data_IF_442253880298
#
_entry.id   IF_442253880298
#
_cell.length_a   1.000
_cell.length_b   1.000
_cell.length_c   1.000
_cell.angle_alpha   90.00
_cell.angle_beta   90.00
_cell.angle_gamma   90.00
#
_symmetry.space_group_name_H-M   'P 1'
#
loop_
_entity.id
_entity.type
_entity.pdbx_description
1 polymer ?
#
# COMPACT_ATOMS: atom_id res chain seq x y z
N UNK A 1 -16.32 -21.23 16.12
CA UNK A 1 -15.57 -21.14 17.28
C UNK A 1 -14.11 -20.91 17.67
N UNK A 2 -14.40 -20.60 19.27
CA UNK A 2 -12.73 -20.47 19.88
C UNK A 2 -13.04 -21.17 20.55
N UNK A 3 -12.84 -22.64 20.03
CA UNK A 3 -12.47 -24.00 20.78
C UNK A 3 -11.10 -24.06 20.78
N UNK A 4 -9.69 -24.00 21.56
CA UNK A 4 -8.39 -24.15 21.43
C UNK A 4 -8.51 -25.71 21.79
N UNK A 5 -8.85 -26.46 21.61
CA UNK A 5 -9.08 -27.22 21.41
C UNK A 5 -9.24 -28.13 19.69
N UNK A 6 -9.45 -27.74 19.38
CA UNK A 6 -9.65 -27.76 17.56
C UNK A 6 -8.89 -26.83 16.80
N UNK A 7 -8.59 -27.16 15.91
CA UNK A 7 -7.45 -26.37 14.61
C UNK A 7 -8.55 -25.26 14.36
N UNK A 8 -9.54 -25.12 13.99
CA UNK A 8 -10.04 -24.16 13.41
C UNK A 8 -10.06 -22.86 14.74
N UNK A 9 -10.62 -23.66 16.07
CA UNK A 9 -10.65 -22.45 16.99
C UNK A 9 -9.60 -21.67 17.04
N UNK A 10 -8.01 -22.65 17.20
CA UNK A 10 -6.95 -22.01 17.52
C UNK A 10 -6.93 -20.82 15.93
N UNK A 11 -7.00 -21.19 15.00
CA UNK A 11 -7.33 -20.09 14.24
C UNK A 11 -8.00 -19.24 14.37
N UNK A 12 -9.38 -19.32 14.96
CA UNK A 12 -10.06 -17.90 15.39
C UNK A 12 -9.83 -17.37 16.11
N UNK A 13 -8.85 -18.17 17.24
CA UNK A 13 -8.57 -16.99 18.30
C UNK A 13 -6.78 -16.56 17.56
N UNK A 14 -6.24 -17.10 17.06
CA UNK A 14 -5.29 -15.84 16.63
C UNK A 14 -5.66 -14.82 16.24
N UNK A 15 -6.94 -15.02 14.94
CA UNK A 15 -6.79 -14.53 14.37
C UNK A 15 -7.77 -13.03 15.17
N UNK A 16 -8.41 -13.64 16.45
CA UNK A 16 -8.95 -12.22 16.60
C UNK A 16 -8.05 -11.51 18.02
N UNK A 17 -6.90 -12.25 18.27
CA UNK A 17 -5.74 -11.41 18.95
C UNK A 17 -5.29 -10.68 18.39
N UNK A 18 -4.85 -10.87 16.76
CA UNK A 18 -4.15 -9.71 16.09
C UNK A 18 -5.38 -8.59 15.76
N UNK A 19 -6.54 -9.14 15.53
CA UNK A 19 -7.68 -8.07 15.28
C UNK A 19 -7.26 -7.28 16.78
N UNK A 20 -7.18 -7.75 18.27
CA UNK A 20 -7.48 -7.04 18.86
C UNK A 20 -6.51 -5.97 19.06
N UNK A 21 -5.14 -6.82 19.23
CA UNK A 21 -3.77 -5.96 19.22
C UNK A 21 -3.46 -4.94 17.97
N UNK A 22 -4.57 -4.74 17.02
CA UNK A 22 -4.40 -3.81 16.16
C UNK A 22 -5.44 -2.75 15.87
N UNK A 23 -6.37 -3.42 16.82
CA UNK A 23 -7.51 -2.31 17.10
C UNK A 23 -7.29 -0.86 17.16
N UNK A 24 -6.35 -0.44 18.07
CA UNK A 24 -5.62 1.10 18.10
C UNK A 24 -4.42 1.47 17.58
N UNK A 25 -3.98 0.90 16.32
CA UNK A 25 -2.60 0.88 15.62
C UNK A 25 -2.88 2.64 14.61
N UNK A 26 -3.52 3.05 14.53
CA UNK A 26 -3.42 4.11 13.91
C UNK A 26 -4.13 4.23 12.66
N UNK A 27 -4.70 2.97 12.10
CA UNK A 27 -5.77 2.48 10.89
C UNK A 27 -6.61 3.29 10.98
N UNK A 28 -7.51 3.94 12.28
CA UNK A 28 -8.46 4.60 12.35
C UNK A 28 -9.67 3.49 11.84
N UNK A 29 -9.47 2.35 11.54
CA UNK A 29 -10.58 1.03 11.15
C UNK A 29 -11.90 1.05 11.77
N UNK A 30 -12.05 1.98 13.19
CA UNK A 30 -13.47 2.21 13.51
C UNK A 30 -14.20 3.42 13.53
N UNK A 31 -12.73 4.48 13.10
CA UNK A 31 -13.61 5.78 12.90
C UNK A 31 -13.74 6.59 14.33
N UNK A 32 -12.79 5.61 15.57
CA UNK A 32 -12.92 6.33 16.94
C UNK A 32 -11.55 7.40 17.11
N UNK A 33 -10.70 7.35 16.48
CA UNK A 33 -9.38 8.59 16.33
C UNK A 33 -9.64 9.57 16.17
N UNK A 34 -9.16 10.43 16.97
CA UNK A 34 -9.54 12.26 17.63
C UNK A 34 -9.23 12.80 16.20
N UNK A 35 -10.18 13.61 15.80
CA UNK A 35 -9.78 14.15 14.39
C UNK A 35 -10.62 13.77 13.43
N UNK A 36 -11.11 12.20 13.41
CA UNK A 36 -12.05 11.44 12.43
C UNK A 36 -13.08 11.85 12.57
N UNK A 37 -13.95 11.72 11.98
CA UNK A 37 -15.64 12.11 11.45
C UNK A 37 -16.79 11.08 11.75
N UNK A 38 -16.17 10.01 12.91
CA UNK A 38 -16.40 8.27 13.32
C UNK A 38 -17.21 7.58 12.00
N UNK A 39 -16.24 7.67 10.76
CA UNK A 39 -16.28 6.78 9.26
C UNK A 39 -15.05 5.32 9.89
N UNK A 40 -15.42 4.95 9.80
CA UNK A 40 -14.26 3.85 9.20
C UNK A 40 -13.12 4.20 8.35
N UNK A 41 -12.00 4.29 8.66
CA UNK A 41 -10.41 4.61 7.70
C UNK A 41 -10.42 6.09 7.40
N UNK A 42 -11.39 6.87 7.93
CA UNK A 42 -11.79 8.32 7.78
C UNK A 42 -10.36 8.84 8.22
N UNK A 43 -9.89 9.39 7.03
CA UNK A 43 -8.68 10.65 7.54
C UNK A 43 -8.84 11.61 8.63
N UNK A 44 -7.41 11.64 9.41
CA UNK A 44 -7.87 12.51 10.71
C UNK A 44 -6.23 13.27 10.86
N UNK A 45 -5.68 13.15 9.94
CA UNK A 45 -4.93 14.45 9.51
C UNK A 45 -4.71 15.71 9.23
N UNK A 46 -6.11 15.32 8.41
CA UNK A 46 -6.67 16.94 7.53
C UNK A 46 -5.44 17.40 6.43
N UNK A 47 -4.77 16.34 5.81
CA UNK A 47 -3.85 16.54 4.77
C UNK A 47 -4.63 17.24 3.46
N UNK A 48 -3.76 18.29 3.55
CA UNK A 48 -4.55 18.59 1.75
C UNK A 48 -3.36 19.12 0.92
N UNK A 49 -3.60 18.63 -0.56
CA UNK A 49 -2.21 18.86 -1.53
C UNK A 49 -1.95 20.05 -1.54
N UNK A 50 -0.77 20.56 -1.89
CA UNK A 50 -0.46 21.72 -2.39
C UNK A 50 -0.91 22.24 -4.04
N UNK A 51 -0.94 21.18 -5.05
CA UNK A 51 -1.24 21.30 -6.16
C UNK A 51 -2.60 21.19 -6.11
N UNK A 52 -3.69 21.89 -7.03
CA UNK A 52 -4.95 21.23 -6.79
C UNK A 52 -5.11 20.72 -8.54
N UNK A 53 -6.28 19.63 -8.84
CA UNK A 53 -6.60 18.82 -9.71
C UNK A 53 -6.47 19.31 -11.23
N UNK A 54 -6.85 20.73 -11.04
CA UNK A 54 -6.55 21.60 -12.29
C UNK A 54 -4.97 22.40 -12.35
N UNK A 55 -4.93 22.55 -11.58
CA UNK A 55 -3.73 23.58 -11.45
C UNK A 55 -2.41 23.19 -10.64
N UNK A 56 -1.30 22.73 -11.69
CA UNK A 56 0.27 22.80 -10.95
C UNK A 56 0.19 24.18 -10.19
N UNK A 57 0.94 24.36 -8.73
CA UNK A 57 1.13 25.09 -8.10
C UNK A 57 2.73 25.42 -7.54
N UNK A 58 3.21 23.88 -7.65
CA UNK A 58 4.27 23.77 -7.10
C UNK A 58 4.82 22.13 -8.37
N UNK A 59 5.72 22.04 -8.69
CA UNK A 59 5.86 20.76 -9.33
C UNK A 59 6.48 19.68 -9.38
N UNK A 60 6.75 20.11 -8.24
CA UNK A 60 7.73 19.16 -6.98
C UNK A 60 7.24 18.26 -5.92
N UNK A 61 5.48 19.35 -5.93
CA UNK A 61 4.81 18.08 -5.06
C UNK A 61 3.84 17.24 -5.73
N UNK A 62 2.98 16.49 -5.28
CA UNK A 62 1.82 15.69 -5.76
C UNK A 62 0.97 16.44 -6.28
N UNK A 63 0.28 15.96 -7.20
CA UNK A 63 -1.23 16.46 -7.80
C UNK A 63 -2.27 15.45 -7.76
N UNK A 64 -3.01 15.23 -7.38
CA UNK A 64 -4.12 15.79 -7.74
C UNK A 64 -4.60 14.49 -9.13
N UNK A 65 -5.25 13.52 -9.38
CA UNK A 65 -5.87 13.26 -10.69
C UNK A 65 -7.27 12.61 -10.87
N UNK A 66 -7.97 12.70 -12.06
CA UNK A 66 -9.04 12.48 -12.38
C UNK A 66 -8.71 11.24 -12.57
N UNK A 67 -9.80 10.42 -12.33
CA UNK A 67 -10.06 8.65 -12.54
C UNK A 67 -11.60 8.93 -13.45
N UNK A 68 -11.78 7.62 -14.34
CA UNK A 68 -12.56 8.17 -14.76
C UNK A 68 -13.44 6.30 -14.25
N UNK A 69 -14.82 6.63 -13.76
CA UNK A 69 -15.49 5.48 -13.19
C UNK A 69 -16.05 4.70 -14.15
N UNK A 70 -17.04 3.59 -14.23
CA UNK A 70 -17.52 2.34 -15.54
C UNK A 70 -18.93 3.15 -15.93
N UNK A 71 -19.06 4.36 -15.44
CA UNK A 71 -20.37 4.96 -15.84
C UNK A 71 -19.67 6.24 -17.27
N UNK A 72 -18.56 6.29 -16.78
CA UNK A 72 -17.49 7.33 -17.73
C UNK A 72 -17.59 8.72 -17.19
N UNK A 73 -17.97 8.57 -15.77
CA UNK A 73 -17.76 9.95 -14.90
C UNK A 73 -16.96 10.57 -14.65
N UNK A 74 -15.69 11.44 -14.77
CA UNK A 74 -15.07 11.61 -13.62
C UNK A 74 -14.57 12.50 -12.41
N UNK A 75 -14.03 11.18 -11.59
CA UNK A 75 -14.16 11.61 -10.04
C UNK A 75 -12.42 11.73 -9.88
N UNK A 76 -12.44 12.57 -8.68
CA UNK A 76 -10.91 12.55 -8.07
C UNK A 76 -11.42 12.02 -5.86
N UNK A 77 -10.35 10.81 -6.30
CA UNK A 77 -10.57 10.15 -5.06
C UNK A 77 -9.87 10.81 -3.99
N UNK A 78 -9.12 11.56 -4.07
CA UNK A 78 -7.98 12.62 -3.43
C UNK A 78 -6.66 12.01 -3.37
N UNK A 79 -6.31 11.82 -1.83
CA UNK A 79 -4.63 11.23 -1.71
C UNK A 79 -5.51 10.14 -0.58
N UNK A 80 -5.31 9.09 -1.00
CA UNK A 80 -5.87 7.74 0.09
C UNK A 80 -5.07 7.55 1.05
N UNK A 81 -5.87 7.41 2.08
CA UNK A 81 -5.09 7.26 3.33
C UNK A 81 -4.19 8.01 3.57
N UNK A 82 -3.98 9.15 3.43
CA UNK A 82 -2.91 10.23 3.71
C UNK A 82 -2.61 10.40 5.21
N UNK A 83 -2.74 9.19 5.81
CA UNK A 83 -2.48 8.86 7.68
C UNK A 83 -1.40 7.49 7.63
N UNK A 84 -1.49 7.03 6.80
CA UNK A 84 -1.53 5.65 6.68
C UNK A 84 0.33 5.60 7.49
N UNK A 85 0.68 6.34 7.70
CA UNK A 85 2.11 6.38 7.72
C UNK A 85 2.31 6.49 9.23
N UNK A 86 1.16 6.73 10.03
CA UNK A 86 0.84 6.95 11.54
C UNK A 86 0.23 5.49 12.05
N UNK A 87 0.31 4.99 11.02
CA UNK A 87 0.25 3.14 11.45
C UNK A 87 0.81 2.82 12.02
N UNK A 88 0.68 2.16 13.51
CA UNK A 88 1.45 1.12 14.20
C UNK A 88 2.90 0.00 13.37
N UNK A 89 4.25 0.00 13.04
CA UNK A 89 4.35 -0.88 12.31
C UNK A 89 4.13 -2.27 12.93
N UNK A 90 4.16 -3.27 12.15
CA UNK A 90 4.40 -4.70 12.62
C UNK A 90 5.80 -5.18 13.50
N UNK A 91 6.70 -5.19 12.55
CA UNK A 91 8.10 -5.77 12.49
C UNK A 91 9.17 -4.24 12.88
N UNK A 92 9.15 -3.17 12.01
CA UNK A 92 9.79 -2.50 11.63
C UNK A 92 9.74 -1.58 13.36
N UNK A 93 11.03 -0.91 13.58
CA UNK A 93 11.03 -0.20 14.73
C UNK A 93 9.98 1.40 14.49
N UNK A 94 9.97 1.85 13.13
CA UNK A 94 9.30 3.11 12.68
C UNK A 94 8.77 3.52 11.11
N UNK A 95 7.89 3.78 11.14
CA UNK A 95 7.53 3.83 9.83
C UNK A 95 8.98 4.35 9.46
N UNK A 96 9.53 5.58 9.31
CA UNK A 96 10.72 5.83 8.53
C UNK A 96 11.80 5.40 8.47
N UNK A 97 12.18 4.26 9.35
CA UNK A 97 13.49 3.21 9.25
C UNK A 97 14.07 2.96 7.98
N UNK A 98 13.61 2.69 7.14
CA UNK A 98 13.85 2.83 5.62
C UNK A 98 13.79 3.95 4.42
N UNK A 99 12.81 5.19 5.34
CA UNK A 99 13.01 6.22 4.21
C UNK A 99 14.42 6.14 3.32
N UNK A 100 13.56 6.35 2.26
CA UNK A 100 15.03 6.26 1.36
C UNK A 100 15.41 8.17 0.97
N UNK A 101 16.27 8.34 0.27
CA UNK A 101 16.53 9.92 0.17
C UNK A 101 15.41 10.35 -0.50
N UNK A 102 15.98 12.02 -1.12
CA UNK A 102 14.47 12.68 -1.20
C UNK A 102 14.66 12.61 -3.07
N UNK A 103 13.36 12.87 -3.90
CA UNK A 103 13.15 12.41 -4.56
C UNK A 103 13.77 13.31 -6.03
N UNK A 104 14.36 13.58 -7.20
CA UNK A 104 15.07 14.07 -7.80
C UNK A 104 13.79 15.02 -8.26
N UNK A 105 14.49 16.28 -8.23
CA UNK A 105 13.56 17.90 -8.41
C UNK A 105 13.29 18.00 -9.75
N UNK A 106 12.36 18.84 -10.42
CA UNK A 106 11.76 19.23 -11.40
C UNK A 106 13.25 19.73 -11.48
N UNK A 107 13.89 19.94 -12.77
CA UNK A 107 14.67 20.61 -13.44
C UNK A 107 16.21 20.55 -13.15
N UNK A 108 16.33 18.83 -12.83
CA UNK A 108 17.61 17.82 -12.57
C UNK A 108 17.90 17.39 -13.37
N UNK A 109 19.25 16.94 -14.01
CA UNK A 109 20.00 15.73 -14.95
C UNK A 109 19.00 14.78 -14.57
N UNK A 110 18.88 14.46 -13.02
CA UNK A 110 18.33 13.05 -12.58
C UNK A 110 16.81 12.71 -13.12
N UNK A 111 16.16 13.63 -12.53
CA UNK A 111 14.68 13.86 -13.04
C UNK A 111 14.84 13.40 -14.89
N UNK A 112 15.30 13.98 -15.76
CA UNK A 112 15.31 14.18 -17.10
C UNK A 112 16.03 12.57 -17.55
N UNK A 113 16.26 12.43 -17.00
CA UNK A 113 17.07 10.60 -17.30
C UNK A 113 16.11 10.30 -16.92
N UNK A 114 15.70 9.59 -15.81
CA UNK A 114 14.47 9.06 -15.34
C UNK A 114 13.26 9.49 -16.25
N UNK A 115 12.61 10.13 -16.83
CA UNK A 115 11.04 10.65 -17.26
C UNK A 115 11.98 10.08 -18.52
N UNK A 116 13.07 9.91 -19.21
CA UNK A 116 13.74 9.81 -20.67
C UNK A 116 13.88 8.12 -20.37
N UNK A 117 14.25 7.70 -19.38
CA UNK A 117 14.22 5.94 -19.06
C UNK A 117 12.91 5.63 -19.77
N UNK A 118 11.48 5.85 -18.85
CA UNK A 118 10.06 5.69 -19.06
C UNK A 118 9.56 5.61 -20.22
N UNK A 119 9.87 7.03 -20.92
CA UNK A 119 9.29 7.12 -22.02
C UNK A 119 10.08 6.26 -23.33
N UNK A 120 11.65 5.61 -22.97
CA UNK A 120 11.90 5.06 -24.13
C UNK A 120 11.31 3.64 -23.79
N UNK A 121 11.05 3.24 -22.08
CA UNK A 121 10.44 1.77 -22.42
C UNK A 121 8.89 1.52 -22.91
N UNK A 122 8.32 3.14 -22.74
CA UNK A 122 6.91 2.80 -23.10
C UNK A 122 6.55 2.91 -24.92
N UNK A 123 7.93 3.36 -25.26
CA UNK A 123 7.95 3.75 -26.95
C UNK A 123 8.35 2.31 -27.38
N UNK A 124 8.85 1.55 -26.19
CA UNK A 124 9.89 0.09 -27.13
C UNK A 124 8.54 -0.98 -26.42
N UNK A 125 7.61 -1.26 -25.83
CA UNK A 125 6.60 -2.08 -25.21
C UNK A 125 6.26 -3.31 -26.39
N UNK A 126 6.84 -4.20 -25.76
CA UNK A 126 6.64 -6.04 -26.42
C UNK A 126 5.72 -6.51 -25.97
N UNK A 127 4.92 -7.12 -26.59
CA UNK A 127 3.85 -8.10 -26.17
C UNK A 127 3.85 -8.62 -24.59
N UNK A 128 4.84 -9.11 -24.65
CA UNK A 128 5.84 -9.86 -22.96
C UNK A 128 5.53 -8.60 -22.09
N UNK A 129 6.35 -7.60 -22.40
CA UNK A 129 6.24 -6.27 -21.25
C UNK A 129 4.93 -5.63 -20.95
N UNK A 130 3.92 -5.62 -21.95
CA UNK A 130 2.59 -5.69 -21.68
C UNK A 130 1.36 -6.66 -20.72
N UNK A 131 1.99 -7.86 -21.65
CA UNK A 131 1.42 -8.78 -20.42
C UNK A 131 2.12 -8.75 -18.75
N UNK A 132 3.53 -8.66 -18.71
CA UNK A 132 3.89 -8.14 -17.84
C UNK A 132 3.09 -7.53 -16.61
N UNK A 133 3.07 -6.07 -16.79
CA UNK A 133 2.25 -4.82 -16.81
C UNK A 133 1.20 -5.01 -16.48
N UNK A 134 0.67 -5.54 -17.28
CA UNK A 134 -0.99 -6.45 -16.94
C UNK A 134 -1.08 -7.26 -15.64
N UNK A 135 0.10 -8.31 -15.46
CA UNK A 135 0.00 -9.01 -14.41
C UNK A 135 0.35 -8.53 -13.38
N UNK A 136 1.42 -7.54 -12.83
CA UNK A 136 1.94 -6.66 -12.04
C UNK A 136 1.20 -5.55 -11.30
N UNK A 137 0.10 -5.14 -12.46
CA UNK A 137 -0.59 -3.91 -11.93
C UNK A 137 -1.70 -4.26 -10.76
N UNK A 138 -1.66 -4.19 -9.81
CA UNK A 138 -2.45 -4.72 -8.52
C UNK A 138 -3.36 -3.29 -8.37
N UNK A 139 -4.63 -2.75 -9.28
CA UNK A 139 -5.25 -1.87 -9.30
C UNK A 139 -6.53 -2.44 -8.48
N UNK A 140 -7.74 -1.21 -8.62
CA UNK A 140 -9.24 -1.74 -8.52
C UNK A 140 -9.64 -2.83 -8.68
N UNK A 141 -10.53 -3.85 -8.22
CA UNK A 141 -10.85 -5.11 -8.94
C UNK A 141 -10.26 -6.28 -9.16
N UNK A 142 -8.51 -6.25 -8.66
CA UNK A 142 -7.60 -7.35 -8.39
C UNK A 142 -7.46 -7.83 -7.05
N UNK A 143 -6.86 -8.65 -6.93
CA UNK A 143 -6.62 -8.81 -5.73
C UNK A 143 -5.86 -8.04 -4.47
N UNK A 144 -4.93 -7.32 -5.61
CA UNK A 144 -4.43 -5.92 -4.48
C UNK A 144 -3.15 -6.46 -4.05
N UNK A 145 -2.17 -5.78 -3.91
CA UNK A 145 -0.46 -6.34 -3.62
C UNK A 145 -0.42 -7.33 -2.84
N UNK A 146 -1.06 -7.48 -1.16
CA UNK A 146 -1.38 -7.83 -0.41
C UNK A 146 -1.93 -9.51 -0.89
N UNK A 147 -2.66 -9.56 -1.80
CA UNK A 147 -3.36 -10.86 -2.06
C UNK A 147 -2.29 -11.56 -3.12
N UNK A 148 -2.15 -10.93 -4.11
CA UNK A 148 -0.81 -11.12 -4.91
C UNK A 148 0.35 -11.83 -4.84
N UNK A 149 1.44 -11.25 -3.47
CA UNK A 149 2.11 -11.86 -2.65
C UNK A 149 1.58 -13.34 -2.01
N UNK A 150 0.52 -13.39 -1.20
CA UNK A 150 -0.46 -14.37 -1.02
C UNK A 150 -0.50 -15.48 -1.84
N UNK A 151 -0.96 -14.98 -3.05
CA UNK A 151 -0.66 -15.99 -4.08
C UNK A 151 0.82 -16.81 -5.02
N UNK A 152 1.97 -15.57 -5.03
CA UNK A 152 2.97 -16.28 -5.13
C UNK A 152 3.67 -17.27 -3.84
N UNK A 153 2.58 -16.36 -2.74
CA UNK A 153 3.53 -17.58 -1.44
C UNK A 153 3.01 -19.37 -1.44
N UNK A 154 1.25 -19.15 -1.75
CA UNK A 154 0.92 -20.18 -2.01
C UNK A 154 1.58 -21.02 -3.34
N UNK A 155 2.57 -20.71 -4.68
CA UNK A 155 2.84 -21.31 -5.21
C UNK A 155 4.35 -22.00 -4.83
N UNK A 156 5.02 -21.02 -4.16
CA UNK A 156 6.17 -21.35 -3.25
C UNK A 156 5.39 -22.91 -2.45
N UNK A 157 4.80 -22.44 -1.78
CA UNK A 157 4.42 -23.91 -0.55
C UNK A 157 4.16 -25.00 -1.38
N UNK A 158 3.34 -25.17 -2.58
CA UNK A 158 3.31 -26.21 -3.50
C UNK A 158 4.51 -26.41 -4.14
N UNK A 159 5.47 -25.47 -4.48
CA UNK A 159 6.72 -25.69 -5.28
C UNK A 159 7.73 -27.02 -4.47
N UNK A 160 7.80 -25.84 -3.03
CA UNK A 160 8.94 -26.80 -2.14
C UNK A 160 8.19 -27.68 -0.84
N UNK A 161 7.15 -28.07 -1.49
CA UNK A 161 6.11 -29.17 -0.91
C UNK A 161 6.19 -29.00 0.95
N UNK A 162 5.77 -27.73 1.04
CA UNK A 162 5.75 -26.94 2.56
C UNK A 162 4.98 -27.73 3.20
N UNK A 163 5.09 -28.21 4.95
CA UNK A 163 4.08 -28.55 5.41
C UNK A 163 3.47 -27.45 6.39
N UNK A 164 2.65 -27.71 7.21
CA UNK A 164 1.65 -26.56 8.03
C UNK A 164 2.10 -25.78 8.87
N UNK A 165 3.66 -25.99 9.58
CA UNK A 165 3.86 -24.78 10.23
C UNK A 165 5.44 -23.94 9.24
N UNK A 166 5.64 -24.86 8.60
CA UNK A 166 6.30 -23.94 6.98
C UNK A 166 5.57 -22.91 6.39
N UNK A 167 4.40 -23.54 6.16
CA UNK A 167 3.44 -22.65 5.56
C UNK A 167 2.98 -21.38 6.51
N UNK A 168 2.27 -21.28 8.15
CA UNK A 168 1.85 -20.81 9.13
C UNK A 168 3.40 -19.44 9.43
N UNK A 169 4.84 -19.78 9.01
CA UNK A 169 5.53 -19.18 9.45
C UNK A 169 5.61 -18.09 8.05
N UNK A 170 5.37 -18.77 6.46
CA UNK A 170 5.24 -18.25 5.56
C UNK A 170 4.56 -17.31 5.26
N UNK A 171 3.37 -17.66 5.29
CA UNK A 171 2.66 -16.73 5.73
C UNK A 171 2.25 -15.49 6.19
N UNK A 172 2.70 -15.32 8.26
CA UNK A 172 2.98 -14.91 8.80
C UNK A 172 4.06 -13.49 7.85
N UNK A 173 4.93 -14.02 8.01
CA UNK A 173 6.08 -13.11 7.54
C UNK A 173 5.93 -12.42 6.38
N UNK A 174 5.21 -13.39 5.12
CA UNK A 174 4.57 -12.28 3.50
C UNK A 174 4.10 -11.23 4.13
N UNK A 175 2.98 -11.59 4.91
CA UNK A 175 1.41 -10.26 5.38
C UNK A 175 2.17 -9.71 6.05
N UNK A 176 2.90 -9.31 7.19
CA UNK A 176 3.85 -8.43 8.12
C UNK A 176 4.74 -7.60 7.54
N UNK A 177 5.46 -8.20 6.60
CA UNK A 177 6.84 -7.63 5.57
C UNK A 177 5.60 -6.83 4.66
N UNK A 178 4.68 -7.20 4.18
CA UNK A 178 3.49 -6.26 2.86
C UNK A 178 3.19 -5.22 3.94
N UNK A 179 2.21 -5.82 4.69
CA UNK A 179 2.07 -4.61 5.94
C UNK A 179 3.04 -3.30 6.25
N UNK A 180 4.36 -3.52 6.41
CA UNK A 180 4.80 -2.89 7.31
C UNK A 180 5.92 -2.01 5.81
N UNK A 181 5.89 -2.66 4.90
CA UNK A 181 5.89 -1.68 3.09
C UNK A 181 5.30 -1.05 2.82
N UNK A 182 4.21 -1.00 2.93
CA UNK A 182 2.95 -0.22 3.13
C UNK A 182 3.24 1.15 4.05
N UNK A 183 3.07 0.93 4.95
CA UNK A 183 3.40 2.05 6.01
C UNK A 183 4.75 2.91 5.70
N UNK A 184 6.09 2.19 5.53
CA UNK A 184 7.19 2.98 5.15
C UNK A 184 6.68 3.51 3.83
N UNK A 185 6.21 3.16 2.59
CA UNK A 185 6.11 3.58 1.69
C UNK A 185 5.24 4.77 1.81
N UNK A 186 4.06 4.78 3.00
CA UNK A 186 3.17 6.22 3.22
C UNK A 186 3.92 6.81 3.72
N UNK A 187 4.77 6.49 4.69
CA UNK A 187 5.92 7.48 4.74
C UNK A 187 6.84 8.44 4.46
N UNK A 188 7.34 7.69 3.61
CA UNK A 188 8.21 8.45 2.14
C UNK A 188 6.97 8.86 1.38
N UNK A 189 6.09 8.92 0.86
CA UNK A 189 5.02 9.57 0.04
C UNK A 189 4.58 11.19 0.82
N UNK A 190 4.10 10.63 2.26
CA UNK A 190 3.90 12.08 2.54
C UNK A 190 4.51 12.69 2.79
N UNK A 191 6.18 12.45 3.41
CA UNK A 191 7.54 13.19 4.03
C UNK A 191 7.29 14.51 2.95
N UNK A 192 7.90 13.07 1.54
CA UNK A 192 8.04 14.49 0.62
C UNK A 192 7.45 15.19 -0.06
N UNK A 193 5.69 14.70 -0.18
CA UNK A 193 4.65 15.33 -0.69
C UNK A 193 4.83 14.96 -2.28
N UNK A 194 6.12 14.13 -2.71
CA UNK A 194 6.35 13.90 -4.12
C UNK A 194 5.43 12.88 -4.89
N UNK A 195 5.39 13.19 -6.57
CA UNK A 195 4.39 12.11 -7.05
C UNK A 195 4.78 10.96 -7.04
#
# INVERSE_FOLDING_TARGET
>A
STDANTPEGVGNLAAAMVINARKNDGSNQYGEVEGSNGQPYFDYTNYSPVNDIDKNIDLNRWQPKYFIDEDGNKYNPGCLTPYWQEVKPLLLETADQFRPGPPPMVGSEQLALEVKEVIDLQANLTPENKALVEFMRDGPKSVQQAGHWLKFAQDVSVRDNNNLDEDIKMYFLVESVAMDAFISCWDSKMYYDYT
#
